data_IF_126849629990
#
_entry.id   IF_126849629990
#
_cell.length_a   1.000
_cell.length_b   1.000
_cell.length_c   1.000
_cell.angle_alpha   90.00
_cell.angle_beta   90.00
_cell.angle_gamma   90.00
#
_symmetry.space_group_name_H-M   'P 1'
#
loop_
_entity.id
_entity.type
_entity.pdbx_description
1 polymer ?
#
# COMPACT_ATOMS: atom_id res chain seq x y z
N UNK A 1 26.11 -12.68 -11.35
CA UNK A 1 25.70 -12.68 -9.77
C UNK A 1 24.34 -13.18 -10.09
N UNK A 2 23.90 -13.98 -9.40
CA UNK A 2 22.43 -14.36 -9.68
C UNK A 2 22.28 -13.66 -8.27
N UNK A 3 21.02 -12.93 -8.30
CA UNK A 3 20.53 -12.21 -7.24
C UNK A 3 19.71 -13.18 -6.52
N UNK A 4 19.73 -13.49 -5.59
CA UNK A 4 19.25 -14.18 -5.02
C UNK A 4 17.67 -13.86 -4.48
N UNK A 5 16.70 -14.80 -4.79
CA UNK A 5 15.13 -14.25 -4.47
C UNK A 5 14.82 -13.77 -3.32
N UNK A 6 14.13 -13.00 -3.60
CA UNK A 6 13.67 -12.18 -1.99
C UNK A 6 13.20 -13.04 -1.37
N UNK A 7 13.99 -13.74 -0.29
CA UNK A 7 13.29 -14.49 1.05
C UNK A 7 12.11 -13.62 1.41
N UNK A 8 10.83 -14.39 1.86
CA UNK A 8 10.05 -13.74 3.22
C UNK A 8 10.42 -12.74 3.85
N UNK A 9 11.96 -13.39 4.47
CA UNK A 9 13.12 -12.61 5.04
C UNK A 9 13.15 -11.37 4.87
N UNK A 10 13.03 -11.02 3.60
CA UNK A 10 13.58 -9.54 3.28
C UNK A 10 12.38 -8.69 2.61
N UNK A 11 11.40 -9.34 3.25
CA UNK A 11 9.74 -8.30 3.10
C UNK A 11 9.78 -8.01 4.20
N UNK A 12 8.64 -6.43 4.80
CA UNK A 12 8.09 -6.54 5.89
C UNK A 12 6.86 -5.74 5.07
N UNK A 13 5.46 -5.64 6.19
CA UNK A 13 4.16 -4.76 5.98
C UNK A 13 4.83 -3.52 6.87
N UNK A 14 4.05 -2.52 6.26
CA UNK A 14 3.87 -1.34 6.68
C UNK A 14 3.04 -0.77 7.14
N UNK A 15 2.52 -0.67 7.99
CA UNK A 15 0.82 0.20 8.48
C UNK A 15 0.72 1.21 8.96
N UNK A 16 -0.14 2.29 8.38
CA UNK A 16 -0.13 3.29 8.80
C UNK A 16 -1.58 3.63 9.75
N UNK A 17 -1.60 3.95 11.43
CA UNK A 17 -2.94 3.88 11.79
C UNK A 17 -3.32 5.42 12.36
N UNK A 18 -4.17 5.87 12.32
CA UNK A 18 -4.61 7.17 12.69
C UNK A 18 -5.87 6.90 13.43
N UNK A 19 -6.36 6.73 14.83
CA UNK A 19 -7.52 6.58 15.25
C UNK A 19 -8.12 5.58 15.22
N UNK A 20 -7.57 4.58 15.20
CA UNK A 20 -7.79 2.51 14.48
C UNK A 20 -9.02 2.54 15.60
N UNK A 21 -9.95 1.96 14.88
CA UNK A 21 -11.12 1.35 15.39
C UNK A 21 -10.57 -0.33 16.22
N UNK A 22 -11.89 -0.47 16.90
CA UNK A 22 -11.51 -2.01 18.13
C UNK A 22 -11.49 -3.14 17.33
N UNK A 23 -11.51 -2.99 16.14
CA UNK A 23 -11.87 -3.92 14.92
C UNK A 23 -10.34 -4.27 14.49
N UNK A 24 -9.92 -3.21 14.43
CA UNK A 24 -7.92 -2.99 14.04
C UNK A 24 -7.54 -4.20 14.86
N UNK A 25 -7.88 -4.59 16.44
CA UNK A 25 -7.04 -5.77 17.13
C UNK A 25 -7.19 -6.88 16.42
N UNK A 26 -8.28 -7.51 16.13
CA UNK A 26 -8.41 -8.07 15.43
C UNK A 26 -7.90 -8.78 13.58
N UNK A 27 -7.77 -7.55 13.17
CA UNK A 27 -7.18 -7.15 12.04
C UNK A 27 -5.22 -7.20 12.35
N UNK A 28 -5.03 -6.52 12.85
CA UNK A 28 -3.87 -6.87 12.99
C UNK A 28 -3.01 -8.11 13.06
N UNK A 29 -3.74 -9.16 14.30
CA UNK A 29 -3.88 -10.47 13.87
C UNK A 29 -3.32 -11.30 13.06
N UNK A 30 -4.81 -10.55 12.24
CA UNK A 30 -4.43 -11.81 11.10
C UNK A 30 -3.57 -11.57 10.02
N UNK A 31 -3.15 -9.89 10.18
CA UNK A 31 -1.34 -9.65 9.44
C UNK A 31 -0.44 -9.83 10.11
N UNK A 32 -0.63 -10.30 11.24
CA UNK A 32 0.86 -10.91 11.73
C UNK A 32 0.98 -12.56 11.64
N UNK A 33 0.09 -13.18 11.09
CA UNK A 33 0.05 -14.06 10.27
C UNK A 33 0.82 -14.23 8.75
N UNK A 34 0.49 -13.31 8.03
CA UNK A 34 0.63 -12.88 6.41
C UNK A 34 2.21 -12.57 6.45
N UNK A 35 2.77 -12.05 7.64
CA UNK A 35 3.87 -11.21 7.62
C UNK A 35 4.92 -11.50 8.68
N UNK A 36 5.89 -11.98 8.56
CA UNK A 36 7.14 -12.07 9.18
C UNK A 36 7.38 -11.13 10.34
N UNK A 37 7.44 -9.60 9.39
CA UNK A 37 7.55 -8.34 10.51
C UNK A 37 6.60 -7.50 9.88
N UNK A 38 6.37 -6.60 11.17
CA UNK A 38 5.50 -5.27 10.77
C UNK A 38 5.82 -4.10 11.52
N UNK A 39 5.86 -3.10 10.77
CA UNK A 39 6.00 -1.51 11.25
C UNK A 39 4.70 -1.57 11.39
N UNK A 40 4.57 -0.65 12.63
CA UNK A 40 3.19 0.25 12.88
C UNK A 40 3.16 1.21 13.02
N UNK A 41 2.88 2.02 12.07
CA UNK A 41 3.22 3.81 12.49
C UNK A 41 2.05 4.38 12.73
N UNK A 42 1.78 4.83 13.94
CA UNK A 42 0.61 5.52 14.86
C UNK A 42 1.22 6.81 14.65
N UNK A 43 -0.04 7.66 13.27
CA UNK A 43 0.22 8.83 13.28
C UNK A 43 -0.49 9.59 13.98
N UNK A 44 -0.14 10.02 15.07
CA UNK A 44 -0.62 10.91 15.92
C UNK A 44 -1.75 10.40 16.54
N UNK A 45 -2.80 9.19 17.04
CA UNK A 45 -4.08 8.50 17.60
C UNK A 45 -3.77 9.66 18.94
N UNK A 46 -5.28 9.46 19.09
CA UNK A 46 -5.44 10.23 20.55
C UNK A 46 -5.52 9.32 21.69
N UNK A 47 -5.10 9.91 22.97
CA UNK A 47 -4.60 9.30 24.11
C UNK A 47 -5.68 8.11 24.95
N UNK A 48 -6.61 8.58 24.53
CA UNK A 48 -7.68 7.32 24.67
C UNK A 48 -7.40 6.24 23.87
N UNK A 49 -7.38 5.69 22.94
CA UNK A 49 -6.70 5.12 21.80
C UNK A 49 -5.21 3.98 21.83
N UNK A 50 -4.56 5.02 22.11
CA UNK A 50 -2.95 4.89 21.99
C UNK A 50 -2.54 3.39 23.13
N UNK A 51 -3.48 3.28 24.10
CA UNK A 51 -3.01 2.62 25.38
C UNK A 51 -3.28 1.04 24.38
N UNK A 52 -4.62 1.23 23.14
CA UNK A 52 -4.49 -0.45 22.63
C UNK A 52 -3.58 -0.45 21.36
N UNK A 53 -2.92 0.44 20.92
CA UNK A 53 -1.75 0.06 20.00
C UNK A 53 -0.67 -0.19 21.04
N UNK A 54 -0.27 0.44 21.94
CA UNK A 54 0.67 -0.33 23.31
C UNK A 54 0.72 -1.75 23.38
N UNK A 55 -0.57 -2.03 24.12
CA UNK A 55 -0.73 -3.38 24.33
C UNK A 55 -0.54 -4.16 22.97
N UNK A 56 -1.05 -4.09 21.80
CA UNK A 56 -0.91 -5.08 20.91
C UNK A 56 1.07 -5.00 20.66
N UNK A 57 1.17 -4.30 20.24
CA UNK A 57 2.50 -4.25 19.76
C UNK A 57 3.27 -4.62 20.97
N UNK A 58 3.01 -4.26 22.32
CA UNK A 58 3.66 -5.42 23.11
C UNK A 58 3.36 -6.76 23.18
N UNK A 59 1.76 -7.22 23.22
CA UNK A 59 1.53 -8.33 22.61
C UNK A 59 2.58 -9.67 21.80
N UNK A 60 2.61 -8.52 20.47
CA UNK A 60 2.85 -9.41 19.80
C UNK A 60 5.12 -9.41 19.42
N UNK A 61 5.22 -8.47 20.63
CA UNK A 61 6.49 -8.08 20.91
C UNK A 61 7.49 -7.70 19.59
N UNK A 62 8.53 -6.87 19.65
CA UNK A 62 9.06 -5.62 19.17
C UNK A 62 9.55 -6.76 18.03
N UNK A 63 9.93 -8.34 18.26
CA UNK A 63 10.40 -8.99 16.68
C UNK A 63 9.83 -9.19 15.45
N UNK A 64 7.83 -9.26 15.93
CA UNK A 64 6.81 -9.03 14.83
C UNK A 64 5.94 -8.16 14.86
N UNK A 65 6.23 -7.19 15.78
CA UNK A 65 5.54 -5.61 15.21
C UNK A 65 6.65 -4.62 16.33
N UNK A 66 6.73 -3.61 15.40
CA UNK A 66 7.85 -2.74 16.11
C UNK A 66 6.87 -1.10 15.81
N UNK A 67 6.57 -0.21 16.70
CA UNK A 67 5.34 0.58 16.86
C UNK A 67 6.46 1.94 16.63
N UNK A 68 6.28 2.73 15.97
CA UNK A 68 6.71 4.05 15.66
C UNK A 68 5.43 5.07 15.71
N UNK A 69 5.82 6.26 16.98
CA UNK A 69 4.92 6.77 17.24
C UNK A 69 5.15 8.82 16.87
N UNK A 70 3.87 8.90 16.34
CA UNK A 70 3.75 10.35 16.17
C UNK A 70 3.16 11.24 16.90
N UNK A 71 3.74 12.14 17.18
CA UNK A 71 2.61 12.98 18.77
C UNK A 71 1.68 13.72 18.07
N UNK A 72 1.53 13.41 16.65
CA UNK A 72 0.71 14.59 16.07
C UNK A 72 -0.14 13.91 14.45
N UNK A 73 -0.62 14.06 13.71
CA UNK A 73 -0.96 13.31 12.44
C UNK A 73 0.24 14.66 11.92
N UNK A 74 1.08 13.73 11.31
CA UNK A 74 1.95 14.27 10.14
C UNK A 74 1.48 14.16 8.37
N UNK A 75 0.47 13.41 8.34
CA UNK A 75 0.57 12.91 7.00
C UNK A 75 1.03 11.99 6.60
N UNK A 76 0.43 11.16 5.57
CA UNK A 76 0.72 9.48 5.60
C UNK A 76 1.79 9.55 4.75
N UNK A 77 2.53 10.99 3.89
CA UNK A 77 3.82 10.62 3.61
C UNK A 77 4.72 10.73 4.38
N UNK A 78 4.65 11.30 5.49
CA UNK A 78 5.60 11.56 6.83
C UNK A 78 5.68 9.99 6.89
N UNK A 79 4.78 9.50 7.55
CA UNK A 79 4.39 8.43 8.09
C UNK A 79 5.29 7.05 7.35
N UNK A 80 4.67 6.75 6.06
CA UNK A 80 5.46 6.05 5.49
C UNK A 80 6.79 6.31 4.69
N UNK A 81 7.62 7.51 4.97
CA UNK A 81 8.79 7.89 4.77
C UNK A 81 9.74 7.03 6.27
N UNK A 82 8.63 7.40 7.37
CA UNK A 82 9.42 6.84 8.62
C UNK A 82 9.61 5.68 8.29
N UNK A 83 8.45 4.75 7.91
CA UNK A 83 8.60 3.30 7.92
C UNK A 83 9.67 2.35 6.99
N UNK A 84 9.38 3.45 5.61
CA UNK A 84 10.14 2.76 4.65
C UNK A 84 11.67 2.84 5.22
N UNK A 85 12.13 4.30 5.77
CA UNK A 85 13.52 4.81 5.99
C UNK A 85 14.19 3.41 7.49
N UNK A 86 13.28 3.18 8.47
CA UNK A 86 13.05 1.96 9.05
C UNK A 86 13.51 0.86 9.06
N UNK A 87 13.16 -0.10 7.47
CA UNK A 87 13.25 -0.57 6.98
C UNK A 87 14.92 -0.88 6.19
N UNK A 88 14.48 0.32 5.77
CA UNK A 88 16.24 0.18 5.14
C UNK A 88 17.08 0.14 6.13
N UNK A 89 17.41 0.60 7.17
CA UNK A 89 18.17 0.61 8.21
C UNK A 89 18.49 -0.29 8.49
N UNK A 90 17.59 -1.65 8.73
CA UNK A 90 17.43 -2.82 9.37
C UNK A 90 17.93 -3.75 8.06
N UNK A 91 17.75 -3.54 7.03
CA UNK A 91 18.60 -4.57 6.20
C UNK A 91 17.12 -5.26 5.28
N UNK A 92 16.13 -4.96 4.99
CA UNK A 92 15.06 -5.21 3.87
C UNK A 92 15.16 -4.63 2.86
N UNK A 93 14.44 -5.72 2.25
CA UNK A 93 14.65 -4.90 0.19
C UNK A 93 13.32 -4.35 -0.47
N UNK A 94 12.24 -4.73 0.49
CA UNK A 94 11.02 -4.63 0.20
C UNK A 94 10.80 -4.33 1.06
N UNK A 95 9.11 -3.88 1.09
CA UNK A 95 8.03 -3.46 1.88
C UNK A 95 6.32 -3.41 0.88
N UNK A 96 5.54 -3.84 2.17
CA UNK A 96 4.28 -4.08 1.15
C UNK A 96 3.87 -3.11 2.65
N UNK A 97 2.95 -1.97 1.65
CA UNK A 97 2.09 -0.98 2.66
C UNK A 97 0.74 -1.01 3.06
N UNK A 98 0.09 -1.08 3.99
CA UNK A 98 -1.58 -1.26 4.10
C UNK A 98 -1.83 -0.11 4.72
N UNK A 99 -2.95 0.28 4.24
CA UNK A 99 -3.88 1.26 5.09
C UNK A 99 -4.49 0.36 6.38
N UNK A 100 -4.75 0.98 7.46
CA UNK A 100 -5.48 0.38 8.61
C UNK A 100 -6.39 -0.74 8.26
N UNK A 101 -7.12 -0.31 7.75
CA UNK A 101 -8.94 -0.58 7.01
C UNK A 101 -8.59 -1.76 5.61
N UNK A 102 -7.43 -1.70 5.32
CA UNK A 102 -7.18 -2.86 4.32
C UNK A 102 -7.14 -4.56 4.35
N UNK A 103 -7.68 -5.23 3.73
CA UNK A 103 -7.64 -6.26 4.06
C UNK A 103 -7.50 -7.54 2.82
N UNK A 104 -5.68 -8.05 2.62
CA UNK A 104 -5.37 -8.93 2.24
C UNK A 104 -5.85 -10.53 2.03
N UNK A 105 -6.71 -10.60 0.55
CA UNK A 105 -7.45 -12.03 0.35
C UNK A 105 -5.97 -12.88 0.93
N UNK A 106 -6.54 -13.91 0.62
CA UNK A 106 -5.79 -15.25 1.24
C UNK A 106 -4.63 -15.25 -0.35
N UNK A 107 -3.62 -15.52 0.69
CA UNK A 107 -1.97 -15.56 -0.99
C UNK A 107 -2.06 -14.59 -2.05
N UNK A 108 -2.38 -13.11 -0.72
CA UNK A 108 -1.89 -12.00 -1.37
C UNK A 108 -0.88 -11.97 -1.68
N UNK A 109 0.19 -11.91 -0.84
CA UNK A 109 1.42 -12.49 0.02
C UNK A 109 2.16 -12.79 -0.91
N UNK A 110 1.63 -13.89 -0.70
CA UNK A 110 2.68 -14.80 -1.95
C UNK A 110 2.68 -14.94 -2.94
N UNK A 111 1.70 -14.43 -3.57
CA UNK A 111 0.93 -14.39 -5.06
C UNK A 111 1.85 -12.93 -5.48
N UNK A 112 1.62 -11.80 -4.80
CA UNK A 112 3.36 -10.57 -4.81
C UNK A 112 4.72 -11.33 -5.19
N UNK A 113 4.62 -11.94 -4.24
CA UNK A 113 6.33 -12.70 -4.06
C UNK A 113 6.36 -13.23 -5.21
N UNK A 114 5.77 -14.12 -5.84
CA UNK A 114 5.76 -15.15 -6.73
C UNK A 114 6.04 -13.95 -7.93
N UNK A 115 5.07 -12.86 -8.25
CA UNK A 115 5.14 -11.96 -9.23
C UNK A 115 6.45 -11.50 -9.46
N UNK A 116 7.00 -11.02 -8.16
CA UNK A 116 8.24 -10.59 -8.34
C UNK A 116 9.55 -11.24 -8.72
N UNK A 117 9.20 -12.24 -8.47
CA UNK A 117 10.32 -13.35 -8.96
C UNK A 117 10.31 -13.49 -10.22
N UNK A 118 9.17 -13.61 -10.79
CA UNK A 118 9.12 -13.72 -12.26
C UNK A 118 8.56 -12.93 -13.21
N UNK A 119 8.79 -11.30 -12.70
CA UNK A 119 8.87 -9.93 -12.34
C UNK A 119 9.79 -10.14 -14.28
N UNK A 120 9.32 -9.55 -15.46
CA UNK A 120 10.21 -9.77 -16.99
C UNK A 120 11.18 -8.58 -16.65
N UNK A 121 10.99 -7.72 -15.74
CA UNK A 121 12.06 -6.09 -15.55
C UNK A 121 12.15 -5.78 -14.00
N UNK A 122 12.17 -6.99 -13.42
CA UNK A 122 12.43 -7.39 -12.21
C UNK A 122 13.51 -5.62 -10.86
N UNK A 123 14.26 -5.39 -12.28
CA UNK A 123 15.34 -4.53 -11.88
C UNK A 123 15.32 -3.13 -11.94
N UNK A 124 13.55 -2.74 -12.70
CA UNK A 124 13.17 -1.75 -13.30
C UNK A 124 11.93 -1.37 -12.39
N UNK A 125 11.21 -2.68 -11.51
CA UNK A 125 9.76 -2.73 -10.74
C UNK A 125 9.77 -1.57 -9.95
N UNK A 126 9.65 -0.67 -9.76
CA UNK A 126 9.27 0.30 -8.82
C UNK A 126 8.34 -0.11 -7.76
N UNK A 127 7.09 -0.20 -7.92
CA UNK A 127 6.05 -0.77 -7.48
C UNK A 127 5.08 -2.06 -8.06
N UNK A 128 4.70 -2.89 -7.09
CA UNK A 128 3.90 -4.12 -7.74
C UNK A 128 2.57 -4.34 -6.81
N UNK A 129 2.03 -3.62 -7.52
CA UNK A 129 0.82 -3.64 -6.68
C UNK A 129 -0.47 -5.28 -6.84
N UNK A 130 -1.46 -5.60 -5.81
CA UNK A 130 -2.14 -6.22 -5.92
C UNK A 130 -3.53 -5.65 -6.65
N UNK A 131 -4.47 -6.34 -7.21
CA UNK A 131 -6.24 -6.09 -8.00
C UNK A 131 -6.98 -5.73 -6.88
N UNK A 132 -7.71 -4.16 -6.73
CA UNK A 132 -8.39 -3.54 -5.85
C UNK A 132 -9.59 -4.17 -5.91
N UNK A 133 -10.39 -4.57 -4.92
CA UNK A 133 -11.53 -5.13 -4.87
C UNK A 133 -11.87 -4.60 -3.79
N UNK A 134 -13.57 -3.51 -4.64
CA UNK A 134 -14.46 -2.74 -3.75
C UNK A 134 -15.44 -3.82 -2.71
N UNK A 135 -15.41 -3.50 -1.59
CA UNK A 135 -16.60 -4.81 -0.64
C UNK A 135 -18.00 -4.68 -0.93
N UNK A 136 -18.11 -3.24 -1.35
CA UNK A 136 -19.74 -2.79 -1.63
C UNK A 136 -19.74 -2.81 -3.03
N UNK A 137 -19.19 -2.68 -4.03
CA UNK A 137 -19.66 -3.36 -5.13
C UNK A 137 -18.41 -3.70 -5.91
N UNK A 138 -18.57 -5.47 -5.67
CA UNK A 138 -17.37 -5.97 -6.41
C UNK A 138 -17.01 -5.96 -7.51
N UNK A 139 -16.80 -5.38 -8.03
CA UNK A 139 -15.98 -4.77 -9.12
C UNK A 139 -14.36 -4.52 -9.25
N UNK A 140 -13.53 -4.77 -10.11
CA UNK A 140 -12.24 -4.88 -9.98
C UNK A 140 -11.90 -3.12 -10.50
N UNK A 141 -11.00 -2.76 -10.00
CA UNK A 141 -10.66 -1.70 -9.69
C UNK A 141 -9.82 -1.31 -11.61
N UNK A 142 -10.19 -0.38 -12.10
CA UNK A 142 -9.89 0.12 -13.91
C UNK A 142 -8.38 0.86 -13.14
N UNK A 143 -7.51 0.58 -13.82
CA UNK A 143 -6.12 0.85 -14.10
C UNK A 143 -5.83 1.53 -15.55
N UNK A 144 -5.18 2.68 -14.97
CA UNK A 144 -4.33 3.51 -16.49
C UNK A 144 -3.58 2.96 -16.97
N UNK A 145 -3.01 2.93 -18.13
CA UNK A 145 -1.56 2.48 -18.82
C UNK A 145 -1.42 3.97 -20.16
N UNK A 146 -0.28 4.53 -19.81
CA UNK A 146 0.25 5.33 -21.11
C UNK A 146 0.47 4.40 -22.10
N UNK A 147 -0.30 5.30 -23.28
CA UNK A 147 -0.13 4.48 -24.24
C UNK A 147 1.22 5.21 -25.29
N UNK A 148 0.73 6.32 -25.13
CA UNK A 148 1.59 7.35 -26.04
C UNK A 148 1.62 8.92 -25.44
N UNK A 149 2.74 9.51 -25.74
CA UNK A 149 2.85 11.03 -25.28
C UNK A 149 1.34 11.44 -24.66
N UNK A 150 0.26 11.11 -25.50
CA UNK A 150 -0.86 11.84 -25.28
C UNK A 150 -2.04 10.78 -24.91
N UNK A 151 -1.98 9.64 -25.12
CA UNK A 151 -2.80 8.64 -25.03
C UNK A 151 -2.78 7.65 -23.75
N UNK A 152 -3.93 7.50 -23.09
CA UNK A 152 -4.08 7.29 -21.94
C UNK A 152 -5.08 5.84 -22.76
N UNK A 153 -4.93 4.63 -21.78
CA UNK A 153 -5.88 3.47 -22.47
C UNK A 153 -6.52 2.54 -20.85
N UNK A 154 -7.25 2.51 -20.65
CA UNK A 154 -7.92 1.72 -19.37
C UNK A 154 -6.94 0.36 -19.48
N UNK A 155 -6.41 -0.40 -18.49
CA UNK A 155 -5.68 -1.40 -18.34
C UNK A 155 -6.80 -2.06 -17.70
N UNK A 156 -7.77 -3.33 -18.31
CA UNK A 156 -8.19 -4.48 -16.69
C UNK A 156 -7.92 -5.96 -17.42
N UNK A 157 -7.59 -6.87 -16.10
CA UNK A 157 -7.66 -8.31 -16.84
C UNK A 157 -8.30 -8.91 -15.32
N UNK A 158 -8.58 -10.13 -15.44
CA UNK A 158 -8.73 -10.48 -13.74
C UNK A 158 -8.02 -11.48 -13.74
N UNK A 159 -6.69 -11.66 -14.45
CA UNK A 159 -5.33 -12.88 -14.49
C UNK A 159 -4.42 -12.44 -15.22
N UNK A 160 -3.03 -12.42 -14.88
CA UNK A 160 -2.19 -12.05 -15.01
C UNK A 160 -1.58 -10.93 -14.65
N UNK A 161 -0.32 -9.97 -15.31
CA UNK A 161 0.38 -9.63 -15.03
C UNK A 161 0.26 -8.05 -15.94
N UNK A 162 -0.70 -6.84 -14.95
CA UNK A 162 -0.82 -5.68 -15.88
C UNK A 162 0.21 -4.36 -15.82
N UNK A 163 1.19 -4.70 -17.06
CA UNK A 163 2.58 -3.17 -16.99
C UNK A 163 2.20 -2.22 -17.21
N UNK A 164 3.38 -1.71 -17.06
CA UNK A 164 3.76 -0.51 -17.44
C UNK A 164 2.21 0.52 -17.16
N UNK A 165 1.88 0.37 -15.90
CA UNK A 165 1.09 1.42 -15.46
C UNK A 165 1.27 3.00 -14.95
N UNK A 166 0.13 3.57 -14.49
CA UNK A 166 0.85 5.02 -14.84
C UNK A 166 0.16 5.23 -13.10
N UNK A 167 -0.57 4.65 -12.86
CA UNK A 167 -0.76 4.96 -11.47
C UNK A 167 -1.72 3.74 -10.64
N UNK A 168 -1.35 3.72 -9.47
CA UNK A 168 -1.60 2.60 -8.27
C UNK A 168 -1.75 2.99 -7.29
N UNK A 169 -2.97 2.70 -6.01
CA UNK A 169 -2.66 3.60 -4.71
C UNK A 169 -1.36 2.89 -3.83
N UNK A 170 -1.26 3.04 -2.94
CA UNK A 170 0.04 2.96 -1.78
C UNK A 170 -0.53 1.07 -1.15
N UNK A 171 -2.11 1.16 -0.58
CA UNK A 171 -2.33 0.19 0.02
C UNK A 171 -2.55 -1.36 -0.72
N UNK A 172 -1.53 -2.03 -0.19
CA UNK A 172 -1.87 -3.35 -0.76
C UNK A 172 -0.07 -3.21 -1.65
N UNK A 173 0.69 -2.44 -1.88
CA UNK A 173 1.51 -2.01 -3.04
C UNK A 173 2.59 -2.52 -2.34
N UNK A 174 3.63 -3.06 -3.33
CA UNK A 174 5.20 -3.60 -2.77
C UNK A 174 6.11 -2.85 -3.37
N UNK A 175 6.94 -2.51 -2.73
CA UNK A 175 7.73 -1.25 -3.07
C UNK A 175 8.83 -2.01 -3.10
N UNK A 176 9.92 -1.65 -4.22
CA UNK A 176 11.19 -2.17 -4.20
C UNK A 176 12.28 -0.23 -3.47
N UNK A 177 12.44 -0.97 -2.13
CA UNK A 177 13.49 -0.34 -1.47
C UNK A 177 14.82 0.39 -1.93
N UNK A 178 15.53 -0.51 -2.80
CA UNK A 178 16.78 0.47 -3.93
C UNK A 178 16.15 1.25 -4.54
N UNK A 179 14.45 1.13 -5.17
CA UNK A 179 14.46 1.81 -6.15
C UNK A 179 13.97 3.03 -5.53
N UNK A 180 13.19 2.95 -4.26
CA UNK A 180 12.56 4.23 -3.46
C UNK A 180 14.10 4.96 -2.82
N UNK A 181 15.26 4.83 -2.29
CA UNK A 181 15.97 5.08 -2.33
C UNK A 181 16.86 6.07 -3.08
N UNK A 182 16.63 5.65 -4.56
CA UNK A 182 17.16 6.20 -6.13
C UNK A 182 16.51 7.66 -6.32
N UNK A 183 14.99 6.90 -6.11
CA UNK A 183 13.90 8.35 -6.62
C UNK A 183 13.60 9.45 -5.57
N UNK A 184 14.34 9.06 -4.12
CA UNK A 184 14.16 9.78 -2.60
C UNK A 184 11.95 9.41 -2.32
N UNK A 185 12.20 10.02 -1.25
CA UNK A 185 11.11 9.44 -0.44
C UNK A 185 9.45 10.31 -0.86
N UNK A 186 8.62 9.47 -0.57
CA UNK A 186 7.26 10.12 -1.02
C UNK A 186 7.26 11.53 -0.16
N UNK A 187 6.75 12.61 -1.27
CA UNK A 187 6.33 14.15 -0.85
C UNK A 187 5.66 14.52 0.37
N UNK A 188 6.49 15.09 1.32
CA UNK A 188 6.11 15.51 2.38
C UNK A 188 4.54 16.34 2.67
N UNK A 189 4.93 17.28 1.23
CA UNK A 189 4.16 18.11 1.76
C UNK A 189 2.79 17.60 1.02
N UNK A 190 2.45 17.07 0.15
CA UNK A 190 1.42 15.92 -0.02
C UNK A 190 0.14 15.93 0.67
N UNK A 191 0.80 15.98 2.08
CA UNK A 191 0.10 15.14 3.73
C UNK A 191 -1.02 13.99 3.03
N UNK A 192 -1.85 14.09 2.38
CA UNK A 192 -2.59 13.19 2.04
C UNK A 192 -3.28 12.51 0.47
N UNK A 193 -3.52 13.48 0.22
CA UNK A 193 -3.87 13.07 -1.38
C UNK A 193 -2.91 13.06 -2.05
N UNK A 194 -2.66 12.43 -3.15
CA UNK A 194 -1.50 12.64 -4.87
C UNK A 194 -0.13 11.73 -4.36
N UNK A 195 -0.02 11.03 -2.82
CA UNK A 195 1.40 10.98 -2.40
C UNK A 195 1.47 9.46 -3.32
N UNK A 196 0.84 8.48 -3.40
CA UNK A 196 0.93 7.63 -4.30
C UNK A 196 1.22 8.18 -6.15
N UNK A 197 0.40 8.64 -6.42
CA UNK A 197 0.29 9.54 -7.96
C UNK A 197 1.69 10.16 -8.09
N UNK A 198 1.97 10.97 -7.36
CA UNK A 198 2.82 11.53 -7.86
C UNK A 198 4.22 10.64 -7.14
N UNK A 199 4.42 9.98 -6.79
CA UNK A 199 5.66 8.78 -6.73
C UNK A 199 5.93 7.73 -7.79
N UNK A 200 4.05 7.53 -8.02
CA UNK A 200 3.90 6.47 -9.33
C UNK A 200 4.88 7.32 -10.80
N UNK A 201 4.41 8.64 -10.39
CA UNK A 201 4.84 9.49 -12.04
C UNK A 201 6.15 9.72 -12.05
N UNK A 202 6.62 9.99 -11.42
CA UNK A 202 8.46 10.32 -10.91
C UNK A 202 8.81 8.78 -11.61
N UNK A 203 8.41 7.99 -10.51
CA UNK A 203 9.43 6.43 -10.94
C UNK A 203 8.71 6.38 -12.70
N UNK A 204 8.18 6.18 -13.33
CA UNK A 204 8.08 6.32 -14.50
C UNK A 204 9.14 7.14 -15.24
N UNK A 205 8.86 8.41 -15.14
CA UNK A 205 9.77 9.96 -15.62
C UNK A 205 11.18 9.30 -15.31
N UNK A 206 11.54 8.21 -14.25
CA UNK A 206 13.24 8.04 -14.38
C UNK A 206 13.10 6.79 -14.64
N UNK A 207 12.40 5.86 -15.56
CA UNK A 207 12.15 4.79 -16.79
C UNK A 207 11.98 3.63 -15.67
N UNK A 208 11.20 3.69 -14.28
CA UNK A 208 10.79 2.27 -13.31
C UNK A 208 9.19 2.21 -13.76
N UNK A 209 9.26 0.93 -14.05
CA UNK A 209 8.23 0.32 -13.94
C UNK A 209 6.89 0.30 -13.11
N UNK A 210 5.57 0.34 -13.40
CA UNK A 210 4.56 0.07 -12.21
C UNK A 210 3.59 -1.39 -13.07
N UNK A 211 3.21 -2.09 -11.88
CA UNK A 211 2.54 -3.29 -12.51
C UNK A 211 1.46 -3.89 -11.19
N UNK A 212 0.66 -4.31 -11.92
CA UNK A 212 -0.69 -4.88 -11.33
C UNK A 212 -0.32 -6.51 -11.51
N UNK A 213 -0.35 -7.54 -10.51
CA UNK A 213 -0.99 -9.25 -10.47
C UNK A 213 -2.33 -9.43 -9.88
N UNK A 214 -2.95 -9.70 -11.21
CA UNK A 214 -4.54 -9.48 -10.89
C UNK A 214 -5.02 -10.71 -10.08
N UNK A 215 -4.27 -11.40 -9.81
CA UNK A 215 -4.76 -12.84 -8.92
C UNK A 215 -4.30 -12.11 -6.86
N UNK A 216 -3.00 -11.46 -7.46
CA UNK A 216 -3.44 -10.80 -5.90
C UNK A 216 -4.40 -10.01 -5.72
N UNK A 217 -5.01 -10.06 -4.92
CA UNK A 217 -6.12 -9.25 -4.37
C UNK A 217 -5.91 -8.41 -3.12
N UNK A 218 -6.60 -7.30 -2.85
CA UNK A 218 -7.00 -6.53 -1.99
C UNK A 218 -7.93 -5.74 -1.60
N UNK A 219 -8.84 -6.62 -0.66
CA UNK A 219 -9.95 -5.49 -0.22
C UNK A 219 -10.28 -4.26 0.81
N UNK A 220 -10.31 -3.71 -0.27
CA UNK A 220 -10.12 -1.83 0.23
C UNK A 220 -11.10 -1.43 0.16
N UNK A 221 -11.86 -0.32 0.94
CA UNK A 221 -13.39 0.26 0.92
C UNK A 221 -12.69 1.68 0.30
N UNK A 222 -12.56 2.26 -0.66
CA UNK A 222 -12.51 3.24 -1.39
C UNK A 222 -13.24 4.43 -0.89
N UNK A 223 -13.39 4.83 0.39
CA UNK A 223 -14.22 5.82 1.27
C UNK A 223 -15.83 5.68 1.25
N UNK A 224 -16.25 6.77 2.12
CA UNK A 224 -17.93 6.51 2.15
C UNK A 224 -18.69 6.84 0.88
N UNK A 225 -18.57 5.91 -0.12
CA UNK A 225 -19.76 6.50 -0.94
C UNK A 225 -20.85 6.13 -1.08
N UNK A 226 -21.44 8.02 -1.57
CA UNK A 226 -23.43 7.53 -1.57
C UNK A 226 -23.68 7.70 -2.62
N UNK A 227 -24.60 6.82 -2.81
CA UNK A 227 -25.54 6.46 -4.07
C UNK A 227 -26.34 7.96 -4.08
N UNK A 228 -25.90 8.63 -5.35
CA UNK A 228 -26.85 9.96 -5.83
C UNK A 228 -27.68 9.45 -6.79
N UNK A 229 -28.94 9.86 -7.29
CA UNK A 229 -29.62 9.65 -8.61
C UNK A 229 -29.77 11.13 -8.99
N UNK A 230 -28.93 11.40 -10.45
CA UNK A 230 -28.73 12.28 -11.09
C UNK A 230 -28.82 12.10 -12.34
N UNK A 231 -30.43 13.04 -12.80
CA UNK A 231 -30.91 12.60 -14.65
C UNK A 231 -31.32 11.51 -14.31
N UNK A 232 -31.14 10.38 -13.56
CA UNK A 232 -31.33 9.33 -14.05
C UNK A 232 -30.32 8.23 -14.26
N UNK A 233 -29.82 8.45 -14.02
CA UNK A 233 -27.88 7.67 -13.38
C UNK A 233 -28.00 8.12 -12.61
N UNK A 234 -27.13 6.77 -11.75
CA UNK A 234 -26.71 6.44 -10.79
C UNK A 234 -24.90 6.74 -10.57
N UNK A 235 -24.97 7.58 -9.54
CA UNK A 235 -23.77 8.58 -9.45
C UNK A 235 -23.16 8.04 -8.46
N UNK A 236 -21.81 7.61 -7.97
CA UNK A 236 -21.39 6.97 -6.33
C UNK A 236 -20.42 8.17 -6.10
N UNK A 237 -20.37 9.28 -5.47
CA UNK A 237 -19.32 10.09 -5.25
C UNK A 237 -18.93 9.61 -3.96
N UNK A 238 -17.34 9.78 -4.05
CA UNK A 238 -17.07 9.27 -2.91
C UNK A 238 -16.88 10.48 -1.57
N UNK A 239 -17.20 10.52 -0.80
CA UNK A 239 -17.20 11.55 0.53
C UNK A 239 -15.49 11.16 1.46
N UNK A 240 -15.31 12.05 1.76
CA UNK A 240 -13.65 11.89 2.52
C UNK A 240 -14.26 12.61 3.94
N UNK A 241 -13.87 11.99 4.81
CA UNK A 241 -14.06 13.25 6.04
C UNK A 241 -13.63 13.91 6.36
N UNK A 242 -14.36 15.57 6.80
CA UNK A 242 -13.47 16.72 6.68
C UNK A 242 -12.58 16.70 7.57
N UNK A 243 -12.20 15.53 8.64
CA UNK A 243 -10.77 15.11 9.43
C UNK A 243 -10.22 14.61 8.61
N UNK A 244 -9.08 14.64 7.87
CA UNK A 244 -7.97 14.03 7.37
C UNK A 244 -6.61 15.44 7.17
#
# INVERSE_FOLDING_TARGET
MHDSVPSQEKLLAIIVTYNPTHSFVGHLEQLCKEFGKIILVDNGTSQDKQATLNNQAQFFGEQKVHLIKNNKNVGIATALNQGFQWAIEHGYEYVITLDQDSTPAAGMVDTLIYALEHHPNREKLAVLAPMIVEELLPRLLQYMRRKNMFLYEHASAETGLLRNLTITITSGSLYNLGIWKNLGPFRDDFFIDYVDTEYNLRAIQQGYEISVQCEARLIHNLGKRQEKKLLGKTLYPTFHSPVR
#
